data_IF_895612269331
#
_entry.id   IF_895612269331
#
_cell.length_a   1.000
_cell.length_b   1.000
_cell.length_c   1.000
_cell.angle_alpha   90.00
_cell.angle_beta   90.00
_cell.angle_gamma   90.00
#
_symmetry.space_group_name_H-M   'P 1'
#
loop_
_entity.id
_entity.type
_entity.pdbx_description
1 polymer ?
#
# COMPACT_ATOMS: atom_id res chain seq x y z
N UNK A 1 -12.38 -14.90 0.29
CA UNK A 1 -12.74 -15.23 1.72
C UNK A 1 -12.16 -16.42 2.01
N UNK A 2 -11.32 -16.38 3.29
CA UNK A 2 -11.02 -18.11 3.93
C UNK A 2 -11.33 -17.71 5.65
N UNK A 3 -11.19 -18.77 6.73
CA UNK A 3 -11.60 -18.95 8.03
C UNK A 3 -11.08 -20.51 7.97
N UNK A 4 -10.29 -20.59 9.14
CA UNK A 4 -9.87 -21.33 9.97
C UNK A 4 -10.57 -21.38 11.69
N UNK A 5 -9.32 -21.78 12.29
CA UNK A 5 -9.37 -22.01 14.01
C UNK A 5 -8.85 -20.34 14.36
N UNK A 6 -7.87 -20.21 14.00
CA UNK A 6 -7.01 -19.51 13.87
C UNK A 6 -7.00 -18.12 13.38
N UNK A 7 -7.38 -18.03 11.97
CA UNK A 7 -7.48 -16.79 11.54
C UNK A 7 -8.60 -16.78 10.50
N UNK A 8 -8.84 -15.35 10.01
CA UNK A 8 -9.72 -15.02 9.27
C UNK A 8 -9.32 -14.00 8.01
N UNK A 9 -9.69 -14.19 6.85
CA UNK A 9 -9.07 -13.35 5.89
C UNK A 9 -10.47 -12.75 4.64
N UNK A 10 -10.30 -11.86 4.97
CA UNK A 10 -10.78 -11.08 4.07
C UNK A 10 -10.54 -9.51 2.82
N UNK A 11 -11.20 -10.07 1.73
CA UNK A 11 -11.08 -8.51 1.07
C UNK A 11 -11.72 -7.77 2.06
N UNK A 12 -10.68 -6.37 2.79
CA UNK A 12 -11.40 -4.94 2.49
C UNK A 12 -11.99 -4.29 1.68
N UNK A 13 -13.22 -3.74 1.48
CA UNK A 13 -13.23 -2.66 0.17
C UNK A 13 -12.45 -1.59 0.21
N UNK A 14 -12.56 -0.22 -0.82
CA UNK A 14 -12.11 0.88 -0.29
C UNK A 14 -12.93 1.37 0.64
N UNK A 15 -12.97 2.92 0.88
CA UNK A 15 -13.81 3.48 1.69
C UNK A 15 -14.03 2.87 3.08
N UNK A 16 -13.24 1.69 3.45
CA UNK A 16 -13.53 0.93 4.93
C UNK A 16 -12.96 1.45 5.54
N UNK A 17 -12.23 1.83 7.19
CA UNK A 17 -11.20 1.83 7.94
C UNK A 17 -11.15 0.61 8.03
N UNK A 18 -9.96 -0.17 8.76
CA UNK A 18 -9.87 -1.26 9.48
C UNK A 18 -9.80 -1.14 10.73
N UNK A 19 -9.78 0.01 11.42
CA UNK A 19 -9.87 0.18 13.29
C UNK A 19 -10.72 1.36 13.59
N UNK A 20 -11.94 1.20 14.33
CA UNK A 20 -12.60 2.01 14.98
C UNK A 20 -11.67 3.57 14.77
N UNK A 21 -11.91 4.63 14.36
CA UNK A 21 -11.00 6.37 14.72
C UNK A 21 -12.27 7.13 14.62
N UNK A 22 -12.44 7.58 15.80
CA UNK A 22 -13.43 8.80 15.74
C UNK A 22 -14.85 8.40 15.60
N UNK A 23 -15.75 9.29 15.31
CA UNK A 23 -17.12 8.83 15.52
C UNK A 23 -17.59 7.99 14.27
N UNK A 24 -16.77 7.55 13.33
CA UNK A 24 -17.83 6.84 13.03
C UNK A 24 -16.94 4.77 13.51
N UNK A 25 -17.49 4.28 14.60
CA UNK A 25 -16.94 3.20 15.56
C UNK A 25 -17.80 2.16 14.91
N UNK A 26 -18.49 2.23 13.83
CA UNK A 26 -19.77 1.32 13.35
C UNK A 26 -19.26 0.74 11.88
N UNK A 27 -18.76 1.40 11.40
CA UNK A 27 -18.46 1.11 9.78
C UNK A 27 -17.03 0.33 9.67
N UNK A 28 -16.17 -0.06 10.39
CA UNK A 28 -15.35 -0.64 10.36
C UNK A 28 -14.86 -2.20 9.95
N UNK A 29 -14.10 -2.37 9.08
CA UNK A 29 -13.88 -4.06 8.88
C UNK A 29 -14.07 -4.60 9.82
N UNK A 30 -12.84 -4.48 11.16
CA UNK A 30 -13.12 -5.19 12.20
C UNK A 30 -14.27 -5.41 13.10
N UNK A 31 -15.54 -4.63 13.20
CA UNK A 31 -16.44 -4.31 13.83
C UNK A 31 -17.72 -4.96 12.71
N UNK A 32 -17.63 -4.82 11.72
CA UNK A 32 -18.41 -5.18 10.58
C UNK A 32 -18.20 -7.10 10.52
N UNK A 33 -16.43 -7.71 10.15
CA UNK A 33 -16.84 -8.74 10.35
C UNK A 33 -17.16 -9.68 11.49
N UNK A 34 -16.43 -8.90 13.14
CA UNK A 34 -17.35 -9.14 14.31
C UNK A 34 -18.83 -10.00 14.23
N UNK A 35 -19.86 -8.80 13.86
CA UNK A 35 -21.01 -8.53 13.71
C UNK A 35 -21.41 -9.92 12.68
N UNK A 36 -20.99 -10.08 11.41
CA UNK A 36 -21.09 -10.95 9.99
C UNK A 36 -20.84 -12.40 10.69
N UNK A 37 -19.52 -12.55 11.43
CA UNK A 37 -18.94 -14.25 12.03
C UNK A 37 -19.71 -14.02 13.19
N UNK A 38 -20.25 -13.22 13.95
CA UNK A 38 -20.44 -13.52 15.54
C UNK A 38 -19.07 -14.04 16.45
N UNK A 39 -18.13 -13.05 16.19
CA UNK A 39 -16.69 -13.77 16.35
C UNK A 39 -16.28 -12.21 17.19
N UNK A 40 -16.48 -12.43 18.85
CA UNK A 40 -16.09 -10.99 18.90
C UNK A 40 -15.01 -10.56 19.32
N UNK A 41 -14.40 -11.65 19.60
CA UNK A 41 -12.76 -11.25 19.53
C UNK A 41 -11.92 -11.63 18.43
N UNK A 42 -12.68 -11.58 17.31
CA UNK A 42 -11.38 -11.00 15.89
C UNK A 42 -11.07 -9.65 16.11
N UNK A 43 -9.37 -9.86 15.90
CA UNK A 43 -8.89 -8.82 15.84
C UNK A 43 -7.57 -8.79 14.65
N UNK A 44 -7.63 -7.44 13.75
CA UNK A 44 -6.67 -6.95 13.09
C UNK A 44 -5.76 -7.79 13.13
N UNK A 45 -4.99 -7.95 12.52
CA UNK A 45 -3.47 -8.54 12.93
C UNK A 45 -2.57 -7.69 11.81
N UNK A 46 -2.83 -7.24 10.68
CA UNK A 46 -1.95 -5.95 10.46
C UNK A 46 -3.07 -4.80 9.42
N UNK A 47 -3.33 -3.74 8.71
CA UNK A 47 -3.62 -2.75 8.84
C UNK A 47 -3.68 -2.02 7.68
N UNK A 48 -4.70 -2.05 6.74
CA UNK A 48 -4.74 -1.28 5.87
C UNK A 48 -5.50 0.19 5.36
N UNK A 49 -5.21 1.36 5.16
CA UNK A 49 -5.74 2.47 5.07
C UNK A 49 -7.01 2.65 4.56
N UNK A 50 -7.76 3.40 4.64
CA UNK A 50 -9.59 3.27 4.75
C UNK A 50 -9.74 3.57 3.19
N UNK A 51 -9.05 3.65 2.57
CA UNK A 51 -9.35 3.91 0.79
C UNK A 51 -8.43 2.68 -0.02
N UNK A 52 -7.49 2.10 1.18
CA UNK A 52 -6.89 1.35 0.26
C UNK A 52 -7.62 -0.26 0.10
N UNK A 53 -7.45 -1.24 -0.98
CA UNK A 53 -8.65 -2.60 -1.02
C UNK A 53 -7.85 -3.33 -0.97
N UNK A 54 -8.52 -4.70 -0.14
CA UNK A 54 -7.76 -6.01 -0.45
C UNK A 54 -7.08 -6.76 0.32
N UNK A 55 -6.36 -7.49 0.65
CA UNK A 55 -6.39 -8.66 1.60
C UNK A 55 -6.07 -8.37 3.24
N UNK A 56 -6.69 -8.00 3.85
CA UNK A 56 -6.94 -8.05 5.43
C UNK A 56 -6.89 -9.61 5.97
N UNK A 57 -6.00 -9.50 7.28
CA UNK A 57 -5.92 -10.60 8.03
C UNK A 57 -6.72 -10.17 9.27
N UNK A 58 -6.96 -11.14 9.72
CA UNK A 58 -7.59 -11.21 11.58
C UNK A 58 -7.16 -12.27 11.79
N UNK A 59 -7.08 -12.02 13.76
CA UNK A 59 -6.97 -13.23 14.07
C UNK A 59 -8.57 -13.79 14.64
N UNK A 60 -8.44 -15.04 14.72
CA UNK A 60 -9.83 -15.57 15.55
C UNK A 60 -10.48 -15.09 16.95
N UNK A 61 -9.54 -15.31 17.23
CA UNK A 61 -9.10 -15.69 18.96
C UNK A 61 -7.92 -15.03 19.44
N UNK A 62 -8.05 -14.80 21.37
CA UNK A 62 -7.10 -14.16 21.72
C UNK A 62 -5.43 -14.33 21.82
N UNK A 63 -5.55 -15.77 21.96
CA UNK A 63 -4.42 -16.86 22.35
C UNK A 63 -3.59 -16.95 20.41
N UNK A 64 -4.19 -16.58 19.51
CA UNK A 64 -3.53 -16.98 18.06
C UNK A 64 -2.86 -15.52 17.88
N UNK A 65 -3.27 -13.97 18.44
CA UNK A 65 -2.62 -12.49 18.27
C UNK A 65 -1.36 -12.55 17.81
N UNK A 66 -0.37 -12.89 19.32
CA UNK A 66 0.70 -12.68 19.26
C UNK A 66 1.74 -13.61 18.62
N UNK A 67 1.09 -14.80 18.22
CA UNK A 67 2.01 -15.75 16.97
C UNK A 67 1.48 -14.93 15.68
N UNK A 68 0.79 -14.53 15.15
CA UNK A 68 0.55 -13.88 14.08
C UNK A 68 1.07 -12.75 13.92
N UNK A 69 0.88 -11.62 14.80
CA UNK A 69 1.61 -10.18 14.98
C UNK A 69 2.93 -10.17 15.01
N UNK A 70 3.57 -11.28 15.47
CA UNK A 70 5.28 -11.21 15.45
C UNK A 70 5.64 -11.89 14.26
N UNK A 71 4.79 -12.84 13.13
CA UNK A 71 5.38 -12.46 11.89
C UNK A 71 5.35 -11.54 11.28
N UNK A 72 4.78 -10.11 11.55
CA UNK A 72 4.93 -8.73 10.94
C UNK A 72 5.83 -7.71 11.72
N UNK A 73 6.26 -8.58 12.87
CA UNK A 73 6.90 -7.47 13.39
C UNK A 73 8.55 -8.18 12.85
N UNK A 74 8.33 -9.15 12.83
CA UNK A 74 9.82 -10.00 12.14
C UNK A 74 9.88 -9.96 10.41
N UNK A 75 8.66 -9.62 9.57
CA UNK A 75 9.00 -9.48 8.52
C UNK A 75 8.99 -10.58 7.79
N UNK A 76 8.75 -11.68 8.27
CA UNK A 76 8.20 -12.95 7.67
C UNK A 76 6.65 -13.25 7.06
N UNK A 77 6.20 -12.15 6.39
CA UNK A 77 5.19 -11.94 6.22
C UNK A 77 5.68 -11.04 4.25
N UNK A 78 5.71 -12.14 3.41
CA UNK A 78 5.62 -11.47 1.99
C UNK A 78 4.22 -10.67 1.50
N UNK A 79 4.13 -9.22 1.54
CA UNK A 79 2.97 -8.61 1.04
C UNK A 79 3.13 -7.99 -0.75
N UNK A 80 2.19 -8.28 -1.36
CA UNK A 80 2.31 -7.48 -2.90
C UNK A 80 0.70 -6.91 -2.93
N UNK A 81 1.69 -5.55 -3.27
CA UNK A 81 0.52 -4.84 -3.89
C UNK A 81 0.84 -4.27 -5.35
N UNK A 82 -0.88 -4.20 -5.68
CA UNK A 82 -0.69 -3.57 -7.22
C UNK A 82 -1.17 -1.74 -6.98
N UNK A 83 -0.68 -0.94 -7.74
CA UNK A 83 -0.90 0.17 -7.99
C UNK A 83 -1.03 0.99 -9.36
N UNK A 84 -2.11 1.51 -9.43
CA UNK A 84 -2.47 1.92 -10.81
C UNK A 84 -2.27 3.21 -11.22
N UNK A 85 -1.29 4.15 -11.72
CA UNK A 85 -1.23 5.27 -11.79
C UNK A 85 -0.94 5.70 -13.49
N UNK A 86 -1.32 6.94 -13.65
CA UNK A 86 -0.83 7.65 -14.82
C UNK A 86 0.32 7.37 -15.64
N UNK A 87 0.29 7.13 -16.48
CA UNK A 87 1.97 6.57 -17.60
C UNK A 87 2.80 8.12 -17.55
N UNK A 88 3.93 8.01 -16.67
CA UNK A 88 4.60 9.52 -16.52
C UNK A 88 5.40 9.72 -17.92
N UNK A 89 5.49 11.04 -18.24
CA UNK A 89 5.90 11.97 -18.95
C UNK A 89 7.60 10.81 -19.25
N UNK A 90 7.44 10.61 -20.97
CA UNK A 90 8.78 10.12 -20.87
C UNK A 90 8.90 8.66 -21.09
N UNK A 91 7.53 7.69 -20.65
CA UNK A 91 7.15 6.49 -20.47
C UNK A 91 6.44 5.78 -21.43
N UNK A 92 6.13 6.92 -22.04
CA UNK A 92 4.88 6.79 -23.32
C UNK A 92 6.04 5.57 -24.32
N UNK A 93 5.43 4.64 -24.67
CA UNK A 93 5.99 3.57 -25.96
C UNK A 93 6.91 2.73 -25.39
N UNK A 94 7.70 2.54 -23.79
CA UNK A 94 8.17 2.16 -23.13
C UNK A 94 7.55 0.14 -23.21
N UNK A 95 8.53 -0.47 -23.83
CA UNK A 95 8.19 -2.40 -23.99
C UNK A 95 8.53 -2.83 -22.48
N UNK A 96 7.17 -2.56 -21.06
CA UNK A 96 7.61 -3.43 -20.48
C UNK A 96 7.47 -4.63 -20.19
N UNK A 97 7.32 -5.53 -21.19
CA UNK A 97 7.08 -6.71 -21.41
C UNK A 97 8.65 -7.33 -21.47
N UNK A 98 9.55 -6.98 -21.85
CA UNK A 98 11.10 -7.72 -22.29
C UNK A 98 11.98 -7.55 -21.75
N UNK A 99 13.22 -8.57 -20.79
CA UNK A 99 14.40 -7.78 -20.57
C UNK A 99 15.11 -6.54 -21.50
N UNK A 100 15.42 -5.24 -21.11
CA UNK A 100 15.96 -4.47 -22.11
C UNK A 100 15.57 -2.92 -21.98
N UNK A 101 14.23 -3.39 -21.42
CA UNK A 101 13.67 -1.93 -21.73
C UNK A 101 14.05 -0.69 -20.05
N UNK A 102 14.29 0.19 -20.44
CA UNK A 102 14.80 1.11 -19.73
C UNK A 102 13.71 2.35 -19.46
N UNK A 103 14.25 2.84 -18.32
CA UNK A 103 13.33 3.86 -17.76
C UNK A 103 14.49 5.24 -16.94
N UNK A 104 13.33 6.22 -17.12
CA UNK A 104 13.96 7.30 -16.55
C UNK A 104 13.66 7.60 -15.25
N UNK A 105 13.97 7.43 -13.85
CA UNK A 105 14.08 7.79 -12.77
C UNK A 105 14.19 8.86 -12.25
N UNK A 106 13.14 9.41 -12.02
CA UNK A 106 13.72 11.25 -11.13
C UNK A 106 14.15 11.16 -10.31
N UNK A 107 15.08 12.37 -10.16
CA UNK A 107 15.60 12.39 -8.72
C UNK A 107 14.75 12.08 -7.55
N UNK A 108 15.48 11.59 -6.64
CA UNK A 108 15.13 11.47 -4.89
C UNK A 108 13.55 10.53 -4.92
N UNK A 109 13.19 9.88 -6.21
CA UNK A 109 12.46 8.72 -6.42
C UNK A 109 12.81 7.10 -5.68
N UNK A 110 14.12 6.96 -5.56
CA UNK A 110 14.88 5.66 -5.27
C UNK A 110 15.10 6.11 -3.44
N UNK A 111 15.94 7.08 -3.33
CA UNK A 111 16.33 7.66 -2.18
C UNK A 111 16.28 9.08 -1.80
N UNK A 112 16.07 9.89 -0.37
CA UNK A 112 16.83 11.07 -0.65
C UNK A 112 18.01 11.81 -1.18
N UNK A 113 17.61 12.28 -1.83
CA UNK A 113 18.47 13.32 -3.21
C UNK A 113 19.37 12.10 -3.90
N UNK A 114 19.17 11.75 -4.29
CA UNK A 114 19.12 10.43 -5.49
C UNK A 114 19.27 11.32 -6.80
N UNK A 115 20.12 10.88 -7.51
CA UNK A 115 20.32 11.39 -9.04
C UNK A 115 18.54 10.98 -9.61
N UNK A 116 18.45 12.19 -10.75
CA UNK A 116 17.77 11.34 -12.08
C UNK A 116 18.87 10.28 -12.86
N UNK A 117 18.52 8.82 -13.13
CA UNK A 117 19.15 7.55 -13.43
C UNK A 117 18.39 7.00 -14.86
N UNK A 118 19.08 6.59 -15.80
CA UNK A 118 17.97 5.39 -16.47
C UNK A 118 18.23 4.06 -15.86
N UNK A 119 17.45 3.59 -15.37
CA UNK A 119 17.25 2.06 -15.31
C UNK A 119 16.98 1.38 -15.44
N UNK A 120 16.85 -0.46 -15.75
CA UNK A 120 16.06 -1.24 -16.53
C UNK A 120 14.72 -1.69 -16.23
N UNK A 121 13.87 -1.86 -16.82
CA UNK A 121 12.52 -2.33 -16.05
C UNK A 121 12.64 -3.13 -14.61
N UNK A 122 12.01 -3.02 -13.91
CA UNK A 122 11.54 -3.94 -12.60
C UNK A 122 11.41 -4.58 -12.53
N UNK A 123 12.23 -6.31 -12.12
CA UNK A 123 11.75 -7.63 -12.02
C UNK A 123 12.05 -7.80 -11.07
N UNK A 124 11.28 -9.22 -10.42
CA UNK A 124 11.74 -10.11 -9.35
C UNK A 124 13.04 -10.20 -8.82
N UNK A 125 13.85 -10.71 -9.83
CA UNK A 125 15.54 -10.93 -9.68
C UNK A 125 15.44 -9.72 -9.44
N UNK A 126 15.81 -8.38 -10.16
CA UNK A 126 16.52 -6.93 -10.56
C UNK A 126 15.34 -5.93 -9.93
N UNK A 127 14.56 -5.73 -8.57
CA UNK A 127 13.82 -4.58 -7.90
C UNK A 127 14.52 -3.51 -8.02
N UNK A 128 13.53 -2.19 -7.95
CA UNK A 128 14.06 -0.65 -7.33
C UNK A 128 13.47 -1.16 -6.12
N UNK A 129 14.55 -0.77 -5.31
CA UNK A 129 14.71 -0.63 -4.25
C UNK A 129 14.23 1.19 -3.79
N UNK A 130 13.58 1.47 -3.13
CA UNK A 130 12.68 2.99 -2.72
C UNK A 130 13.07 2.84 -1.20
N UNK A 131 14.28 3.65 -0.49
CA UNK A 131 14.47 4.02 0.60
C UNK A 131 13.85 5.35 1.60
N UNK A 132 13.03 5.53 2.24
CA UNK A 132 13.34 6.84 2.66
C UNK A 132 13.08 6.92 4.30
N UNK A 133 13.22 8.15 4.49
CA UNK A 133 12.78 8.46 6.14
C UNK A 133 11.44 8.85 6.09
N UNK A 134 10.75 8.43 6.38
CA UNK A 134 9.51 9.19 6.48
C UNK A 134 8.84 9.55 7.42
N UNK A 135 8.37 10.55 7.89
CA UNK A 135 7.75 11.00 8.91
C UNK A 135 5.76 11.47 8.28
N UNK A 136 5.15 11.15 9.83
CA UNK A 136 4.27 11.10 9.90
C UNK A 136 3.62 11.75 11.25
N UNK A 137 3.27 13.04 10.92
CA UNK A 137 3.24 13.91 12.21
C UNK A 137 1.81 13.81 12.43
N UNK A 138 0.94 14.07 13.61
CA UNK A 138 0.01 14.22 14.68
C UNK A 138 -1.03 15.25 13.61
N UNK A 139 -2.24 14.96 13.35
CA UNK A 139 -2.76 15.83 12.69
C UNK A 139 -2.53 16.30 11.36
N UNK A 140 -1.11 15.90 10.78
CA UNK A 140 -0.96 16.46 9.27
C UNK A 140 -1.62 15.30 8.56
N UNK A 141 -1.66 15.50 6.95
CA UNK A 141 -2.58 14.12 6.54
C UNK A 141 -2.04 13.84 5.90
N UNK A 142 -0.66 14.88 5.60
CA UNK A 142 0.20 13.78 4.56
C UNK A 142 1.09 13.37 5.00
N UNK A 143 1.98 12.00 5.10
CA UNK A 143 3.60 11.55 5.15
C UNK A 143 4.25 12.32 4.46
N UNK A 144 5.86 13.00 4.92
CA UNK A 144 6.52 13.64 4.18
C UNK A 144 7.72 13.20 4.35
N UNK A 145 8.85 13.65 3.75
CA UNK A 145 10.21 12.85 3.56
C UNK A 145 11.36 13.53 4.07
N UNK A 146 12.30 13.20 5.19
CA UNK A 146 13.44 13.94 5.61
C UNK A 146 14.79 13.22 5.31
N UNK A 147 15.61 14.08 5.25
CA UNK A 147 17.19 13.44 4.72
C UNK A 147 17.25 12.88 6.04
N UNK A 148 17.98 11.95 6.09
CA UNK A 148 18.71 10.85 7.36
C UNK A 148 18.26 9.38 7.03
N UNK A 149 18.44 8.53 7.94
CA UNK A 149 18.50 7.04 8.11
C UNK A 149 17.30 6.86 7.54
N UNK A 150 16.93 5.75 6.71
CA UNK A 150 15.53 5.36 5.99
C UNK A 150 15.03 4.91 7.18
N UNK A 151 13.56 4.67 7.47
CA UNK A 151 13.13 4.18 8.01
C UNK A 151 11.89 3.25 7.23
N UNK A 152 12.13 2.99 6.03
CA UNK A 152 10.89 2.44 5.61
C UNK A 152 11.91 2.17 4.58
N UNK A 153 11.28 0.60 3.33
CA UNK A 153 11.96 0.21 1.91
C UNK A 153 10.27 -0.51 1.58
N UNK A 154 10.46 -0.18 0.23
CA UNK A 154 9.63 -0.98 -0.34
C UNK A 154 10.62 -1.27 -1.66
N UNK A 155 9.95 -2.66 -2.36
CA UNK A 155 10.52 -2.94 -3.60
C UNK A 155 9.40 -2.97 -4.50
N UNK A 156 10.13 -2.40 -6.04
CA UNK A 156 9.41 -2.16 -7.26
C UNK A 156 9.90 -3.58 -7.98
N UNK A 157 8.72 -4.12 -8.34
CA UNK A 157 9.26 -5.79 -8.43
C UNK A 157 8.45 -5.90 -10.35
N UNK A 158 7.54 -5.21 -10.66
CA UNK A 158 7.19 -4.62 -11.93
C UNK A 158 6.43 -3.79 -12.05
N UNK A 159 6.26 -3.55 -13.53
CA UNK A 159 5.56 -2.45 -13.83
C UNK A 159 4.91 -2.80 -15.01
N UNK A 160 3.77 -2.89 -15.58
CA UNK A 160 3.20 -3.03 -16.74
C UNK A 160 2.08 -2.06 -17.19
N UNK A 161 1.77 -1.90 -18.40
CA UNK A 161 0.61 -1.53 -19.11
C UNK A 161 -0.55 -1.97 -18.21
N UNK A 162 -2.13 -0.94 -17.97
CA UNK A 162 -3.05 -1.74 -17.54
C UNK A 162 -3.62 -2.73 -18.79
N UNK A 163 -4.58 -3.10 -19.05
CA UNK A 163 -5.38 -3.74 -20.00
C UNK A 163 -5.75 -2.94 -21.54
N UNK A 164 -6.25 -1.25 -20.75
CA UNK A 164 -6.77 -0.31 -21.74
C UNK A 164 -4.99 0.01 -22.43
N UNK A 165 -4.32 0.20 -21.85
CA UNK A 165 -2.82 0.75 -22.27
C UNK A 165 -2.71 2.14 -21.89
N UNK A 166 -3.36 2.69 -21.27
CA UNK A 166 -3.77 4.04 -20.69
C UNK A 166 -3.45 4.70 -19.51
N UNK A 167 -2.71 3.31 -18.28
CA UNK A 167 -2.14 3.36 -17.47
C UNK A 167 -0.98 2.81 -16.88
N UNK A 168 -0.35 2.25 -16.03
CA UNK A 168 0.48 1.48 -15.20
C UNK A 168 -0.16 0.75 -14.08
N UNK A 169 0.20 -0.12 -14.09
CA UNK A 169 0.06 -1.42 -12.81
C UNK A 169 1.64 -1.97 -12.50
N UNK A 170 1.42 -0.95 -11.59
CA UNK A 170 2.73 -1.43 -10.52
C UNK A 170 2.78 -2.59 -9.63
N UNK A 171 4.19 -3.42 -9.86
CA UNK A 171 3.83 -4.50 -8.52
C UNK A 171 4.56 -3.97 -7.56
N UNK A 172 4.42 -3.78 -5.89
CA UNK A 172 4.61 -3.46 -5.21
C UNK A 172 4.81 -4.08 -3.68
N UNK A 173 6.40 -4.48 -3.26
CA UNK A 173 6.32 -5.10 -1.98
C UNK A 173 7.16 -4.32 -1.11
N UNK A 174 6.52 -4.09 -0.20
CA UNK A 174 6.56 -3.18 1.20
C UNK A 174 7.49 -4.00 2.56
N UNK A 175 8.02 -3.72 2.49
CA UNK A 175 9.10 -4.84 3.86
C UNK A 175 8.63 -4.08 4.97
N UNK A 176 8.52 -2.75 4.90
CA UNK A 176 7.67 -1.86 6.25
C UNK A 176 6.54 -1.61 6.08
N UNK A 177 6.08 -1.25 6.95
CA UNK A 177 4.16 -0.21 6.94
C UNK A 177 4.46 0.98 7.60
N UNK A 178 4.95 1.73 6.79
CA UNK A 178 5.17 3.15 7.24
C UNK A 178 3.45 3.87 6.81
N UNK A 179 3.04 4.74 7.76
CA UNK A 179 1.83 5.43 7.09
C UNK A 179 2.07 6.06 5.83
N UNK A 180 1.20 5.69 4.37
CA UNK A 180 1.11 6.03 3.34
C UNK A 180 2.34 5.99 2.76
N UNK A 181 3.31 5.01 2.58
CA UNK A 181 4.33 4.51 2.50
C UNK A 181 4.70 4.45 0.90
N UNK A 182 3.62 3.55 0.39
CA UNK A 182 3.44 3.19 -1.41
C UNK A 182 2.89 4.38 -2.04
N UNK A 183 2.23 5.35 -1.00
CA UNK A 183 1.83 6.47 -1.70
C UNK A 183 2.17 7.64 -2.40
N UNK A 184 3.05 8.00 -1.14
CA UNK A 184 4.72 8.78 -0.87
C UNK A 184 5.36 8.51 -2.17
N UNK A 185 5.55 7.24 -2.06
CA UNK A 185 6.73 6.54 -3.02
C UNK A 185 6.14 6.48 -5.02
N UNK A 186 5.33 6.38 -5.29
CA UNK A 186 4.43 6.99 -6.11
C UNK A 186 4.49 8.01 -6.80
N UNK A 187 4.28 8.93 -5.30
CA UNK A 187 4.06 10.30 -6.14
C UNK A 187 5.49 10.69 -6.40
N UNK A 188 6.67 10.32 -6.11
CA UNK A 188 7.96 10.61 -5.90
C UNK A 188 8.57 10.03 -7.35
N UNK A 189 7.89 9.62 -8.32
CA UNK A 189 7.60 9.22 -9.14
C UNK A 189 7.13 9.39 -10.43
N UNK A 190 6.62 11.18 -9.79
CA UNK A 190 5.80 12.07 -10.50
C UNK A 190 4.43 11.07 -11.20
N UNK A 191 4.04 9.78 -10.37
CA UNK A 191 3.19 8.78 -10.70
C UNK A 191 2.17 8.39 -9.92
N UNK A 192 1.24 9.40 -9.25
CA UNK A 192 0.56 9.65 -7.62
C UNK A 192 -0.51 8.49 -8.14
N UNK A 193 -1.09 7.80 -7.45
CA UNK A 193 -2.10 6.79 -7.42
C UNK A 193 -3.27 7.23 -7.86
N UNK A 194 -4.05 6.47 -9.07
CA UNK A 194 -5.34 6.97 -9.39
C UNK A 194 -6.21 7.50 -8.54
N UNK A 195 -6.83 8.59 -8.56
CA UNK A 195 -7.81 8.83 -7.01
C UNK A 195 -7.34 9.14 -6.40
N UNK A 196 -6.18 9.20 -5.30
CA UNK A 196 -5.29 9.41 -4.31
C UNK A 196 -5.81 10.71 -4.05
N UNK A 197 -6.63 10.88 -2.98
CA UNK A 197 -6.86 12.76 -2.50
C UNK A 197 -5.55 13.65 -2.29
N UNK A 198 -5.02 13.20 -1.73
CA UNK A 198 -3.87 13.53 -1.30
C UNK A 198 -2.67 13.84 -2.05
N UNK A 199 -2.31 12.62 -2.31
CA UNK A 199 -1.02 12.37 -3.19
C UNK A 199 -1.24 12.89 -5.02
N UNK A 200 -2.43 13.12 -5.07
CA UNK A 200 -1.93 13.40 -7.08
C UNK A 200 -2.65 15.11 -7.03
N UNK A 201 -2.62 15.71 -5.61
CA UNK A 201 -2.79 16.96 -5.61
C UNK A 201 -1.91 17.99 -4.80
N UNK A 202 -0.90 17.38 -3.78
CA UNK A 202 0.09 17.58 -3.20
C UNK A 202 1.13 18.07 -4.00
N UNK A 203 1.86 18.91 -3.11
CA UNK A 203 2.71 20.34 -3.69
C UNK A 203 4.24 19.71 -3.47
N UNK A 204 5.14 19.48 -4.31
CA UNK A 204 6.13 19.08 -4.07
C UNK A 204 7.10 19.86 -3.05
N UNK A 205 6.60 21.18 -2.42
CA UNK A 205 7.39 21.30 -0.71
C UNK A 205 6.58 20.82 0.08
N UNK A 206 5.35 20.27 -0.14
CA UNK A 206 4.53 19.69 0.97
C UNK A 206 5.49 18.23 1.36
N UNK A 207 6.08 17.79 0.31
CA UNK A 207 6.57 16.25 0.41
C UNK A 207 7.96 16.21 1.37
N UNK A 208 8.59 17.68 1.40
CA UNK A 208 9.73 17.53 2.10
C UNK A 208 9.63 18.73 3.17
N UNK A 209 8.69 19.71 3.20
CA UNK A 209 8.38 20.66 4.24
C UNK A 209 7.46 20.36 4.98
N UNK A 210 7.26 20.24 6.51
CA UNK A 210 6.08 20.14 7.45
C UNK A 210 5.07 21.74 7.31
N UNK A 211 5.53 22.65 7.37
CA UNK A 211 4.86 23.73 7.28
C UNK A 211 4.13 23.93 6.10
N UNK A 212 4.53 23.24 4.98
CA UNK A 212 3.73 23.31 3.55
C UNK A 212 2.45 23.16 3.70
N UNK A 213 1.35 24.01 3.01
CA UNK A 213 0.00 24.17 2.54
C UNK A 213 -0.37 22.48 1.74
N UNK A 214 -1.72 22.07 2.96
CA UNK A 214 -1.65 20.61 2.07
C UNK A 214 -3.24 20.90 1.35
N UNK A 215 -3.55 19.64 0.54
CA UNK A 215 -4.55 19.90 -0.54
C UNK A 215 -6.13 19.74 0.76
N UNK A 216 -7.11 19.99 0.28
CA UNK A 216 -8.00 19.49 0.43
C UNK A 216 -8.31 18.45 0.27
N UNK A 217 -8.60 17.64 1.47
CA UNK A 217 -9.21 16.35 1.64
C UNK A 217 -10.51 16.07 1.56
N UNK A 218 -11.37 15.36 0.75
CA UNK A 218 -13.11 15.63 1.24
C UNK A 218 -13.25 14.83 2.42
N UNK A 219 -14.26 15.36 2.97
CA UNK A 219 -15.02 14.57 4.39
C UNK A 219 -15.51 13.01 3.85
N UNK A 220 -15.47 12.23 4.78
CA UNK A 220 -16.53 11.04 4.27
C UNK A 220 -17.42 11.20 3.94
N UNK A 221 -18.35 11.97 4.01
CA UNK A 221 -19.92 12.28 2.96
C UNK A 221 -19.67 13.43 1.98
N UNK A 222 -18.46 13.58 1.42
CA UNK A 222 -17.80 14.12 0.31
C UNK A 222 -17.02 13.28 -0.71
N UNK A 223 -16.68 11.75 -0.05
CA UNK A 223 -16.34 10.84 -1.06
C UNK A 223 -17.03 10.39 -2.51
N UNK A 224 -16.26 10.34 -3.59
CA UNK A 224 -16.70 9.80 -4.39
C UNK A 224 -16.43 8.30 -4.19
N UNK A 225 -17.52 7.30 -4.40
CA UNK A 225 -17.39 6.10 -4.43
C UNK A 225 -17.44 5.26 -5.22
N UNK A 226 -17.70 5.99 -6.48
CA UNK A 226 -17.13 5.84 -7.98
C UNK A 226 -16.03 5.26 -8.11
N UNK A 227 -15.38 6.33 -7.41
CA UNK A 227 -14.29 6.43 -7.98
C UNK A 227 -13.18 5.98 -6.55
N UNK A 228 -12.85 4.74 -6.10
CA UNK A 228 -12.31 4.19 -5.65
C UNK A 228 -10.47 4.61 -6.04
N UNK A 229 -9.54 4.39 -4.79
CA UNK A 229 -8.03 4.61 -5.06
C UNK A 229 -7.08 2.91 -5.56
N UNK A 230 -6.85 3.74 -6.76
CA UNK A 230 -6.07 2.45 -7.33
C UNK A 230 -4.88 1.77 -6.39
N UNK A 231 -5.08 1.22 -5.30
CA UNK A 231 -4.01 1.00 -4.81
C UNK A 231 -4.79 -0.44 -3.97
N UNK A 232 -4.71 -1.77 -4.53
CA UNK A 232 -4.78 -2.85 -3.70
C UNK A 232 -3.64 -3.65 -3.11
N UNK A 233 -3.95 -3.97 -1.74
CA UNK A 233 -3.45 -5.28 -1.11
C UNK A 233 -3.79 -6.58 -1.91
N UNK A 234 -3.07 -6.83 -3.24
CA UNK A 234 -3.15 -7.78 -3.88
C UNK A 234 -2.93 -9.11 -3.57
N UNK A 235 -1.67 -9.20 -2.51
CA UNK A 235 -1.61 -10.48 -2.06
C UNK A 235 -0.90 -10.74 -0.71
N UNK A 236 -1.25 -11.54 0.32
CA UNK A 236 -0.47 -12.16 1.62
C UNK A 236 -0.08 -13.19 1.60
N UNK A 237 0.97 -13.27 1.96
CA UNK A 237 1.69 -14.95 2.40
C UNK A 237 2.60 -15.00 2.92
N UNK A 238 2.51 -16.31 4.09
CA UNK A 238 3.60 -16.64 5.58
C UNK A 238 3.15 -17.93 5.73
N UNK A 239 4.08 -18.51 6.21
CA UNK A 239 4.35 -19.53 7.20
C UNK A 239 3.02 -19.62 8.52
N UNK A 240 2.18 -20.24 8.33
CA UNK A 240 1.44 -20.94 9.36
C UNK A 240 1.89 -20.53 10.87
N UNK A 241 1.66 -20.07 12.08
CA UNK A 241 2.88 -20.57 13.00
C UNK A 241 2.61 -21.31 13.99
N UNK A 242 0.86 -22.14 14.16
CA UNK A 242 0.53 -23.27 14.64
C UNK A 242 0.55 -24.76 13.49
N UNK A 243 0.55 -24.64 11.98
CA UNK A 243 0.87 -25.29 11.64
C UNK A 243 1.62 -26.04 10.72
N UNK A 244 2.91 -24.94 10.21
CA UNK A 244 3.82 -24.95 9.60
C UNK A 244 3.10 -24.45 7.97
N UNK A 245 2.24 -24.74 7.48
CA UNK A 245 1.77 -24.72 6.36
C UNK A 245 2.31 -23.72 5.49
N UNK A 246 2.49 -23.25 4.14
CA UNK A 246 2.58 -22.03 3.81
C UNK A 246 1.00 -21.47 3.12
N UNK A 247 1.13 -20.53 3.69
CA UNK A 247 -0.41 -19.80 3.25
C UNK A 247 -0.30 -18.91 2.48
N UNK A 248 -1.10 -18.62 1.50
CA UNK A 248 -1.20 -17.46 0.93
C UNK A 248 -2.62 -17.19 -0.08
N UNK A 249 -3.11 -15.30 0.19
CA UNK A 249 -4.26 -15.15 -0.01
C UNK A 249 -4.06 -14.25 -1.03
N UNK A 250 -5.25 -14.56 -2.15
CA UNK A 250 -5.06 -13.48 -3.48
C UNK A 250 -6.46 -12.57 -2.96
N UNK A 251 -6.36 -10.97 -2.92
CA UNK A 251 -7.31 -10.28 -3.43
C UNK A 251 -8.44 -10.51 -4.93
N UNK A 252 -9.37 -10.67 -4.28
CA UNK A 252 -10.17 -10.72 -5.81
C UNK A 252 -10.51 -9.49 -6.71
N UNK A 253 -9.82 -8.24 -5.87
CA UNK A 253 -9.75 -7.06 -6.30
C UNK A 253 -8.71 -7.29 -7.19
N UNK A 254 -8.81 -6.87 -8.77
CA UNK A 254 -7.30 -6.55 -9.39
C UNK A 254 -7.85 -6.91 -11.20
N UNK A 255 -7.90 -6.88 -12.31
CA UNK A 255 -7.84 -6.90 -13.50
C UNK A 255 -7.39 -8.25 -13.65
#
# INVERSE_FOLDING_TARGET
MYRDEHILVADKPPFMSTLPRGQHITQTAVVRARRQFGINDLSPVHRLDRLTRGVLLFTVHRGSRAAYQQLFERRMVSKTYEAVTPVPTGWQGTDFSSPGGSLTVPAGALHFASPEQVLDVPGEEHPWELSHLLVKERGRLATYIQPGTPNSLTRVTGVRFSSSGDRLVWTLKPATGKTHQLRVNMRLFAAPIVNDPIYSVVSDDALYNPDAELPYVPSVDEEDFDRPMGLTARELAFTDPYTGESRRFISSYGN
#
